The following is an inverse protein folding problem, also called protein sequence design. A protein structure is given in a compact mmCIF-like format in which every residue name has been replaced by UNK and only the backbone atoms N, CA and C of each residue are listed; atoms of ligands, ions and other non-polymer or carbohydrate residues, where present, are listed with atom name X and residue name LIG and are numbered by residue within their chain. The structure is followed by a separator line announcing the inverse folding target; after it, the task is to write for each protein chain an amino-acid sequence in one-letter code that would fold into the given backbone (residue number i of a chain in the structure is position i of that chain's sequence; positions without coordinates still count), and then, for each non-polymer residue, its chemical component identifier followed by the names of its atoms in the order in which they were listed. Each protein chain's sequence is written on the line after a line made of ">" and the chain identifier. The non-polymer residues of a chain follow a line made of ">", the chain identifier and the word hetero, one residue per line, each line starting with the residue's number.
data_IF_732385475423
#
_entry.id   IF_732385475423
#
_cell.length_a   1.000
_cell.length_b   1.000
_cell.length_c   1.000
_cell.angle_alpha   90.00
_cell.angle_beta   90.00
_cell.angle_gamma   90.00
#
_symmetry.space_group_name_H-M   'P 1'
#
loop_
_entity.id
_entity.type
_entity.pdbx_description
1 polymer ?
#
# COMPACT_ATOMS: atom_id res chain seq x y z
N UNK A 1 1.13 -10.84 11.34
CA UNK A 1 -0.08 -10.25 12.50
C UNK A 1 -1.17 -9.80 11.37
N UNK A 2 -2.31 -9.27 12.25
CA UNK A 2 -3.82 -9.44 11.64
C UNK A 2 -3.68 -7.96 11.12
N UNK A 3 -4.69 -8.04 10.51
CA UNK A 3 -5.29 -6.57 9.69
C UNK A 3 -5.65 -5.91 10.73
N UNK A 4 -5.78 -4.80 11.36
CA UNK A 4 -5.86 -3.33 12.17
C UNK A 4 -7.19 -2.61 11.41
N UNK A 5 -8.09 -2.06 12.25
CA UNK A 5 -9.07 -1.23 11.73
C UNK A 5 -8.68 0.11 12.24
N UNK A 6 -8.33 1.43 11.76
CA UNK A 6 -8.06 2.75 11.88
C UNK A 6 -9.75 3.04 12.93
N UNK A 7 -9.30 4.10 13.65
CA UNK A 7 -9.98 5.21 13.93
C UNK A 7 -10.38 6.41 13.35
N UNK A 8 -11.72 6.40 13.53
CA UNK A 8 -12.04 7.72 12.51
C UNK A 8 -12.97 8.76 13.49
N UNK A 9 -12.54 10.25 13.91
CA UNK A 9 -13.68 10.79 14.50
C UNK A 9 -14.44 11.44 13.32
N UNK A 10 -15.70 11.92 13.96
CA UNK A 10 -16.77 12.60 13.17
C UNK A 10 -16.47 14.27 12.93
N UNK A 11 -15.16 14.63 14.04
CA UNK A 11 -15.19 16.06 13.77
C UNK A 11 -13.30 16.47 12.91
N UNK A 12 -13.42 17.30 13.01
CA UNK A 12 -11.98 17.91 12.35
C UNK A 12 -10.98 18.35 13.34
N UNK A 13 -11.57 18.87 14.50
CA UNK A 13 -11.19 19.27 15.66
C UNK A 13 -12.09 19.43 17.17
N UNK A 14 -11.01 19.62 18.21
CA UNK A 14 -11.85 19.68 19.61
C UNK A 14 -11.96 18.20 20.26
N UNK A 15 -12.85 17.99 20.69
CA UNK A 15 -12.74 16.06 21.69
C UNK A 15 -13.67 15.78 21.10
N UNK A 16 -13.53 14.89 20.18
CA UNK A 16 -14.14 13.94 19.25
C UNK A 16 -15.34 12.80 20.25
N UNK A 17 -16.70 12.66 20.43
CA UNK A 17 -17.27 12.17 21.20
C UNK A 17 -17.41 10.44 20.81
N UNK A 18 -17.65 10.50 19.44
CA UNK A 18 -17.68 9.40 19.13
C UNK A 18 -16.53 9.25 17.48
N UNK A 19 -16.25 7.40 17.80
CA UNK A 19 -15.17 7.37 16.95
C UNK A 19 -15.63 6.14 16.20
N UNK A 20 -15.44 6.34 15.23
CA UNK A 20 -15.76 5.26 13.94
C UNK A 20 -14.13 4.04 13.86
N UNK A 21 -14.56 2.89 13.83
CA UNK A 21 -13.55 2.10 12.82
C UNK A 21 -14.03 1.93 11.51
N UNK A 22 -12.75 1.75 10.76
CA UNK A 22 -12.33 1.55 9.54
C UNK A 22 -13.58 -0.16 9.17
N UNK A 23 -13.99 -0.20 7.97
CA UNK A 23 -14.34 -1.90 7.65
C UNK A 23 -13.53 -2.62 7.02
N UNK A 24 -13.65 -3.24 6.22
CA UNK A 24 -12.64 -4.35 5.20
C UNK A 24 -12.09 -3.46 3.87
N UNK A 25 -12.64 -2.51 3.71
CA UNK A 25 -12.52 -1.89 2.71
C UNK A 25 -11.18 -0.50 2.92
N UNK A 26 -10.93 -0.67 4.29
CA UNK A 26 -9.89 0.05 5.00
C UNK A 26 -9.35 -0.27 6.07
N UNK A 27 -7.87 -1.54 5.54
CA UNK A 27 -7.15 -2.29 6.34
C UNK A 27 -5.47 -1.87 6.40
N UNK A 28 -4.93 -2.13 7.67
CA UNK A 28 -3.89 -1.77 7.83
C UNK A 28 -3.09 -3.07 8.53
N UNK A 29 -1.94 -3.48 7.63
CA UNK A 29 -1.33 -4.80 8.22
C UNK A 29 0.05 -4.34 8.77
N UNK A 30 0.40 -4.31 10.37
CA UNK A 30 1.60 -3.51 11.06
C UNK A 30 2.49 -4.54 10.38
N UNK A 31 2.31 -5.61 10.01
CA UNK A 31 3.65 -6.90 9.81
C UNK A 31 4.47 -6.50 8.37
N UNK A 32 3.60 -6.15 7.65
CA UNK A 32 4.05 -5.85 6.15
C UNK A 32 4.01 -4.35 5.77
N UNK A 33 3.58 -3.18 6.51
CA UNK A 33 3.44 -2.64 6.58
C UNK A 33 2.05 -2.15 5.27
N UNK A 34 2.04 -2.72 4.80
CA UNK A 34 0.44 -2.83 3.99
C UNK A 34 -0.77 -1.86 4.21
N UNK A 35 -1.53 -1.25 3.32
CA UNK A 35 -2.37 -0.84 3.19
C UNK A 35 -3.31 -1.07 2.29
N UNK A 36 -4.43 -1.59 2.63
CA UNK A 36 -5.17 -2.29 1.66
C UNK A 36 -6.93 -1.45 1.53
N UNK A 37 -7.10 -1.09 0.38
CA UNK A 37 -8.53 -0.13 0.38
C UNK A 37 -8.92 -0.85 -0.86
N UNK A 38 -9.75 -0.50 -0.87
CA UNK A 38 -10.85 -0.34 -2.01
C UNK A 38 -10.54 -0.18 -3.30
N UNK A 39 -10.42 1.54 -3.23
CA UNK A 39 -10.16 2.51 -4.41
C UNK A 39 -9.21 3.00 -4.16
N UNK A 40 -8.22 3.33 -3.71
CA UNK A 40 -7.06 4.13 -3.50
C UNK A 40 -6.96 5.43 -4.79
N UNK A 41 -6.95 6.93 -4.26
CA UNK A 41 -7.74 7.74 -5.03
C UNK A 41 -6.50 8.95 -4.39
N UNK A 42 -5.43 9.38 -5.23
CA UNK A 42 -4.33 10.50 -5.32
C UNK A 42 -5.37 11.60 -5.92
N UNK A 43 -6.14 12.75 -4.62
CA UNK A 43 -6.92 13.82 -4.89
C UNK A 43 -6.62 14.75 -5.50
N UNK A 44 -4.93 14.62 -5.35
CA UNK A 44 -3.75 15.90 -6.59
C UNK A 44 -3.59 15.57 -7.64
N UNK A 45 -4.10 14.26 -8.26
CA UNK A 45 -3.93 13.75 -9.56
C UNK A 45 -2.08 13.09 -9.65
N UNK A 46 -1.52 12.85 -8.42
CA UNK A 46 -0.12 12.50 -8.65
C UNK A 46 -0.11 11.43 -7.45
N UNK A 47 0.35 10.03 -7.95
CA UNK A 47 1.05 9.37 -7.64
C UNK A 47 2.16 9.12 -7.43
N UNK A 48 3.17 9.03 -6.08
CA UNK A 48 4.65 8.81 -6.32
C UNK A 48 5.07 7.76 -5.71
N UNK A 49 6.53 6.95 -6.14
CA UNK A 49 6.68 6.17 -5.49
C UNK A 49 8.39 5.90 -5.18
N UNK A 50 9.25 5.30 -4.56
CA UNK A 50 10.41 5.57 -4.29
C UNK A 50 11.22 5.12 -5.70
N UNK A 51 12.40 5.77 -6.24
CA UNK A 51 13.35 5.45 -6.74
C UNK A 51 13.99 4.10 -6.77
N UNK A 52 14.16 4.27 -5.51
CA UNK A 52 14.67 2.78 -5.23
C UNK A 52 14.11 1.54 -4.55
N UNK A 53 14.39 0.40 -4.60
CA UNK A 53 13.59 -0.34 -4.22
C UNK A 53 14.89 -1.54 -3.46
N UNK A 54 14.40 -0.83 -1.95
CA UNK A 54 15.82 -1.40 -1.14
C UNK A 54 15.39 -2.66 0.07
N UNK A 55 14.42 -3.31 0.17
CA UNK A 55 13.83 -4.16 0.51
C UNK A 55 13.16 -5.22 -0.40
N UNK A 56 13.24 -6.74 0.01
CA UNK A 56 12.70 -7.56 -0.97
C UNK A 56 10.86 -7.60 -0.98
N UNK A 57 10.77 -7.94 -1.99
CA UNK A 57 8.94 -7.68 -2.50
C UNK A 57 8.74 -9.11 -3.04
N UNK A 58 7.88 -9.21 -3.07
CA UNK A 58 7.28 -10.56 -3.84
C UNK A 58 5.44 -10.28 -4.18
N UNK A 59 5.33 -9.76 -5.14
CA UNK A 59 4.15 -9.77 -5.73
C UNK A 59 3.61 -11.12 -6.35
N UNK A 60 3.06 -11.16 -5.30
CA UNK A 60 1.69 -12.57 -4.99
C UNK A 60 0.94 -12.82 -6.61
N UNK A 61 0.78 -14.43 -6.34
CA UNK A 61 0.16 -14.96 -7.11
C UNK A 61 -1.26 -14.51 -7.29
N UNK A 62 -2.15 -13.75 -8.24
CA UNK A 62 -3.22 -13.15 -8.31
C UNK A 62 -3.05 -11.82 -8.08
N UNK A 63 -1.87 -11.36 -7.94
CA UNK A 63 -1.78 -9.82 -7.61
C UNK A 63 -0.44 -8.96 -9.09
N UNK A 64 -0.79 -7.98 -9.00
CA UNK A 64 0.00 -7.34 -10.32
C UNK A 64 0.23 -6.11 -9.79
N UNK A 65 1.91 -5.63 -10.11
CA UNK A 65 2.58 -4.44 -9.25
C UNK A 65 2.35 -3.50 -11.08
N UNK A 66 2.62 -2.03 -9.95
CA UNK A 66 2.84 -1.00 -11.21
C UNK A 66 4.14 0.13 -10.26
N UNK A 67 5.08 0.35 -10.99
CA UNK A 67 6.02 1.28 -10.86
C UNK A 67 6.23 2.88 -11.60
N UNK A 68 6.23 3.75 -10.71
CA UNK A 68 6.48 4.82 -12.01
C UNK A 68 8.59 5.21 -12.15
N UNK A 69 8.84 4.74 -13.53
CA UNK A 69 10.40 4.89 -13.65
C UNK A 69 10.57 6.21 -13.59
N UNK A 70 12.02 5.96 -13.49
CA UNK A 70 12.98 5.48 -13.46
C UNK A 70 12.67 4.51 -11.82
N UNK A 71 13.67 3.61 -12.12
CA UNK A 71 13.50 2.48 -10.29
C UNK A 71 14.84 1.13 -10.75
N UNK A 72 15.31 1.71 -9.68
CA UNK A 72 16.39 0.95 -9.28
C UNK A 72 16.34 -0.40 -8.41
N UNK A 73 16.57 -2.02 -8.67
CA UNK A 73 16.96 -2.60 -7.31
C UNK A 73 18.20 -2.93 -6.73
N UNK A 74 17.95 -2.53 -5.70
CA UNK A 74 19.31 -2.47 -4.69
C UNK A 74 20.47 -3.46 -4.98
N UNK A 75 21.54 -3.60 -4.81
CA UNK A 75 22.41 -4.62 -4.88
C UNK A 75 21.91 -5.59 -3.63
N UNK A 76 21.72 -7.23 -4.14
CA UNK A 76 21.28 -8.07 -2.99
C UNK A 76 19.70 -8.41 -2.54
N UNK A 77 18.90 -7.50 -3.13
CA UNK A 77 17.61 -7.13 -3.07
C UNK A 77 16.87 -7.68 -4.22
N UNK A 78 16.01 -8.70 -3.88
CA UNK A 78 14.91 -9.65 -5.19
C UNK A 78 13.81 -9.03 -4.71
N UNK A 79 12.95 -8.98 -6.08
CA UNK A 79 11.58 -8.28 -6.56
C UNK A 79 11.34 -9.73 -7.30
N UNK A 80 10.04 -10.27 -6.89
CA UNK A 80 9.69 -11.66 -7.27
C UNK A 80 8.47 -11.34 -8.35
N UNK A 81 8.26 -11.71 -9.09
CA UNK A 81 6.99 -11.78 -9.76
C UNK A 81 6.54 -12.90 -10.01
N UNK A 82 5.44 -13.48 -9.14
CA UNK A 82 4.58 -15.10 -8.98
C UNK A 82 4.60 -15.03 -10.47
N UNK A 83 4.04 -16.61 -10.52
CA UNK A 83 3.85 -17.48 -11.92
C UNK A 83 2.18 -16.18 -12.29
N UNK A 84 1.84 -16.26 -13.56
CA UNK A 84 1.07 -15.47 -14.34
C UNK A 84 0.56 -14.02 -13.20
N UNK A 85 1.63 -12.91 -12.36
CA UNK A 85 1.73 -12.03 -12.31
C UNK A 85 2.30 -11.08 -13.26
N UNK A 86 2.39 -9.81 -13.02
CA UNK A 86 2.59 -8.76 -14.12
C UNK A 86 3.58 -7.45 -13.39
N UNK A 87 4.30 -7.34 -13.51
CA UNK A 87 5.28 -5.77 -12.76
C UNK A 87 5.60 -4.92 -13.92
N UNK A 88 4.66 -4.01 -13.97
CA UNK A 88 4.70 -2.98 -14.80
C UNK A 88 5.43 -1.46 -14.32
N UNK A 89 6.56 -1.48 -15.40
CA UNK A 89 7.16 0.07 -14.82
C UNK A 89 7.15 0.86 -16.13
N UNK A 90 6.81 2.20 -15.98
CA UNK A 90 6.29 2.98 -16.80
C UNK A 90 6.62 4.20 -16.72
#
# INVERSE_FOLDING_TARGET
>A
STNLYPLFAAATSGTPTTLYTSNAQYLFKPSTGELSVKAPRASNGIVVNSQTISADYTIASGDNGGSFGPVTVNSGITVTVSSGSTWTVV
#
